data_IF_200492217036
#
_entry.id   IF_200492217036
#
_cell.length_a   1.000
_cell.length_b   1.000
_cell.length_c   1.000
_cell.angle_alpha   90.00
_cell.angle_beta   90.00
_cell.angle_gamma   90.00
#
_symmetry.space_group_name_H-M   'P 1'
#
loop_
_entity.id
_entity.type
_entity.pdbx_description
1 polymer ?
#
# COMPACT_ATOMS: atom_id res chain seq x y z
N UNK A 1 -20.05 -12.36 -2.14
CA UNK A 1 -18.74 -13.10 -2.64
C UNK A 1 -17.76 -13.15 -2.02
N UNK A 2 -16.73 -13.78 -1.73
CA UNK A 2 -15.27 -13.54 -1.66
C UNK A 2 -14.07 -12.81 -2.36
N UNK A 3 -13.52 -12.12 -2.08
CA UNK A 3 -12.20 -11.73 -2.91
C UNK A 3 -11.89 -13.37 -3.83
N UNK A 4 -11.55 -14.32 -2.88
CA UNK A 4 -11.22 -15.76 -3.62
C UNK A 4 -12.14 -16.32 -5.05
N UNK A 5 -13.20 -15.65 -5.28
CA UNK A 5 -13.92 -16.52 -6.30
C UNK A 5 -13.27 -15.07 -7.56
N UNK A 6 -12.72 -13.99 -6.94
CA UNK A 6 -12.16 -12.88 -8.22
C UNK A 6 -11.37 -13.15 -8.58
N UNK A 7 -10.29 -14.12 -8.09
CA UNK A 7 -8.85 -14.43 -7.91
C UNK A 7 -8.42 -14.45 -9.52
N UNK A 8 -9.14 -15.72 -9.95
CA UNK A 8 -8.52 -16.55 -11.24
C UNK A 8 -8.95 -15.87 -12.98
N UNK A 9 -9.97 -14.60 -12.22
CA UNK A 9 -9.97 -13.50 -13.33
C UNK A 9 -9.54 -12.44 -13.80
N UNK A 10 -9.36 -12.17 -15.34
CA UNK A 10 -8.71 -11.16 -15.88
C UNK A 10 -9.45 -10.21 -15.51
N UNK A 11 -8.23 -8.81 -15.00
CA UNK A 11 -9.23 -7.85 -14.57
C UNK A 11 -9.78 -7.27 -15.24
N UNK A 12 -9.93 -7.34 -17.08
CA UNK A 12 -10.74 -6.74 -17.92
C UNK A 12 -12.02 -7.59 -18.15
N UNK A 13 -12.07 -8.68 -17.57
CA UNK A 13 -13.79 -9.27 -17.13
C UNK A 13 -14.43 -9.09 -15.95
N UNK A 14 -13.97 -8.42 -15.35
CA UNK A 14 -14.37 -7.88 -13.94
C UNK A 14 -14.86 -6.46 -14.26
N UNK A 15 -16.54 -6.61 -14.25
CA UNK A 15 -17.05 -5.40 -13.99
C UNK A 15 -17.94 -5.24 -12.84
N UNK A 16 -17.76 -3.77 -11.93
CA UNK A 16 -18.73 -3.48 -10.88
C UNK A 16 -19.52 -2.57 -11.86
N UNK A 17 -20.88 -2.65 -11.18
CA UNK A 17 -21.79 -2.19 -11.42
C UNK A 17 -22.42 -1.27 -10.08
N UNK A 18 -22.23 0.15 -10.25
CA UNK A 18 -22.57 0.90 -8.71
C UNK A 18 -23.36 2.39 -9.31
N UNK A 19 -24.32 2.29 -8.69
CA UNK A 19 -25.22 3.62 -9.17
C UNK A 19 -24.92 4.35 -10.58
N UNK A 20 -25.85 3.33 -11.01
CA UNK A 20 -25.77 3.82 -12.82
C UNK A 20 -24.56 3.95 -13.34
N UNK A 21 -23.31 3.68 -12.71
CA UNK A 21 -21.66 3.67 -13.34
C UNK A 21 -21.33 2.30 -13.34
N UNK A 22 -20.74 1.55 -14.43
CA UNK A 22 -19.67 0.57 -14.27
C UNK A 22 -18.44 0.92 -14.17
N UNK A 23 -17.76 -0.07 -13.14
CA UNK A 23 -16.21 0.14 -12.93
C UNK A 23 -15.62 -1.03 -13.77
N UNK A 24 -14.42 -1.12 -14.36
CA UNK A 24 -13.68 -2.15 -14.56
C UNK A 24 -12.55 -2.18 -13.93
N UNK A 25 -12.52 -3.51 -13.57
CA UNK A 25 -11.12 -4.05 -12.97
C UNK A 25 -11.46 -5.11 -11.40
N UNK A 26 -10.49 -5.23 -10.73
CA UNK A 26 -10.59 -5.89 -9.34
C UNK A 26 -10.62 -4.80 -8.44
N UNK A 27 -11.79 -4.48 -8.37
CA UNK A 27 -11.79 -3.86 -6.73
C UNK A 27 -12.45 -4.92 -5.95
N UNK A 28 -11.25 -4.46 -4.76
CA UNK A 28 -11.75 -5.14 -3.59
C UNK A 28 -13.44 -5.66 -2.76
N UNK A 29 -13.65 -6.40 -2.63
CA UNK A 29 -14.85 -6.82 -1.44
C UNK A 29 -15.01 -5.78 -0.35
N UNK A 30 -14.16 -5.21 0.18
CA UNK A 30 -14.13 -4.21 1.06
C UNK A 30 -14.29 -3.02 1.10
N UNK A 31 -13.78 -2.65 -0.20
CA UNK A 31 -13.93 -1.15 -1.14
C UNK A 31 -14.66 -1.36 -1.33
N UNK A 32 -15.24 -1.73 -1.91
CA UNK A 32 -17.12 -2.10 -2.64
C UNK A 32 -17.90 -1.80 -1.55
N UNK A 33 -17.90 -2.30 -0.12
CA UNK A 33 -18.49 -1.83 0.91
C UNK A 33 -18.05 -0.88 1.26
N UNK A 34 -17.13 -0.31 1.62
CA UNK A 34 -16.73 0.86 1.80
C UNK A 34 -17.53 2.11 1.09
N UNK A 35 -17.53 2.12 -0.13
CA UNK A 35 -17.58 2.72 -1.35
C UNK A 35 -19.49 2.72 -0.87
N UNK A 36 -19.89 1.74 -0.88
CA UNK A 36 -21.68 1.58 -0.46
C UNK A 36 -22.34 1.59 0.76
N UNK A 37 -21.18 2.36 1.62
CA UNK A 37 -21.50 2.61 3.16
C UNK A 37 -22.27 1.65 4.06
N UNK A 38 -21.45 0.33 3.63
CA UNK A 38 -22.01 -0.77 4.71
C UNK A 38 -20.86 -1.31 5.26
N UNK A 39 -20.29 -0.66 6.15
CA UNK A 39 -19.25 -0.43 7.24
C UNK A 39 -19.00 0.85 8.07
N UNK A 40 -19.37 0.43 9.34
CA UNK A 40 -18.86 1.03 9.91
C UNK A 40 -17.26 2.05 10.11
N UNK A 41 -17.53 2.59 8.84
CA UNK A 41 -16.02 3.37 9.14
C UNK A 41 -16.41 5.01 9.45
N UNK A 42 -15.48 5.76 9.77
CA UNK A 42 -15.42 7.28 9.50
C UNK A 42 -14.75 7.75 9.12
N UNK A 43 -13.59 7.18 8.13
CA UNK A 43 -12.48 7.51 6.70
C UNK A 43 -12.59 6.49 6.32
N UNK A 44 -12.43 6.48 5.03
CA UNK A 44 -11.51 5.86 3.99
C UNK A 44 -10.51 6.64 3.32
N UNK A 45 -8.87 5.54 3.15
CA UNK A 45 -7.94 6.11 2.38
C UNK A 45 -7.63 5.02 1.28
N UNK A 46 -7.80 4.97 -0.05
CA UNK A 46 -7.18 5.14 -1.14
C UNK A 46 -6.15 4.82 -1.10
N UNK A 47 -5.81 4.09 -2.28
CA UNK A 47 -3.70 3.85 -2.76
C UNK A 47 -3.96 3.36 -3.70
N UNK A 48 -2.83 3.48 -4.25
CA UNK A 48 -2.58 2.84 -5.50
C UNK A 48 -2.82 1.44 -5.62
N UNK A 49 -1.67 1.24 -4.77
CA UNK A 49 -1.08 -0.26 -4.75
C UNK A 49 -0.91 -0.98 -3.47
N UNK A 50 -0.31 -1.94 -3.10
CA UNK A 50 -0.21 -2.43 -1.67
C UNK A 50 1.16 -1.78 -0.93
N UNK A 51 2.10 -1.35 -1.28
CA UNK A 51 3.04 -0.31 -0.85
C UNK A 51 2.29 0.17 -0.36
N UNK A 52 2.05 1.48 -0.63
CA UNK A 52 1.35 2.13 -0.43
C UNK A 52 0.43 2.79 1.19
N UNK A 53 -0.50 1.34 0.47
CA UNK A 53 -1.47 1.17 1.50
C UNK A 53 -0.95 0.36 2.89
N UNK A 54 0.72 -0.08 2.58
CA UNK A 54 1.38 -0.75 3.96
C UNK A 54 1.75 0.46 4.72
N UNK A 55 2.26 1.22 3.93
CA UNK A 55 3.06 2.77 4.40
C UNK A 55 2.00 3.59 4.96
N UNK A 56 0.95 3.68 4.55
CA UNK A 56 -0.43 4.55 5.16
C UNK A 56 -0.67 3.96 6.67
N UNK A 57 -0.88 2.47 6.70
CA UNK A 57 -1.01 1.70 7.74
C UNK A 57 -0.18 1.95 8.51
N UNK A 58 1.34 1.79 7.85
CA UNK A 58 2.34 2.10 9.26
C UNK A 58 2.28 3.17 9.53
N UNK A 59 2.02 4.68 9.08
CA UNK A 59 2.14 5.80 9.76
C UNK A 59 0.53 5.91 10.71
N UNK A 60 -0.16 4.97 10.06
CA UNK A 60 -1.65 5.62 11.09
C UNK A 60 -0.98 4.38 12.20
N UNK A 61 -0.55 3.55 12.26
CA UNK A 61 0.03 2.93 13.48
C UNK A 61 1.17 3.48 14.30
N UNK A 62 1.80 4.50 14.21
CA UNK A 62 2.45 5.46 14.89
C UNK A 62 1.85 6.31 15.42
N UNK A 63 0.53 6.93 15.36
CA UNK A 63 0.13 8.10 16.11
C UNK A 63 -1.09 7.00 17.22
N UNK A 64 -0.76 7.07 18.52
CA UNK A 64 -2.04 6.58 19.47
C UNK A 64 -3.15 7.30 19.42
N UNK A 65 -2.89 8.46 18.81
CA UNK A 65 -4.62 9.32 19.38
C UNK A 65 -5.60 9.29 18.05
N UNK A 66 -5.38 8.27 16.49
CA UNK A 66 -5.94 8.13 15.94
C UNK A 66 -6.66 7.02 15.93
N UNK A 67 -7.71 6.79 15.93
CA UNK A 67 -8.36 5.59 16.19
C UNK A 67 -8.99 4.59 14.71
N UNK A 68 -7.87 3.59 14.27
CA UNK A 68 -7.38 3.10 12.99
C UNK A 68 -8.49 2.11 13.19
N UNK A 69 -9.59 1.72 13.77
CA UNK A 69 -10.22 0.77 13.85
C UNK A 69 -11.45 1.22 13.09
N UNK A 70 -11.64 2.57 12.85
CA UNK A 70 -12.64 3.46 12.12
C UNK A 70 -12.20 3.80 10.83
N UNK A 71 -10.53 3.70 10.73
CA UNK A 71 -10.10 3.68 9.40
C UNK A 71 -9.99 2.70 8.46
N UNK A 72 -10.80 2.89 7.53
CA UNK A 72 -10.25 1.93 6.22
C UNK A 72 -9.61 2.18 5.33
N UNK A 73 -8.50 1.02 5.01
CA UNK A 73 -7.47 1.34 3.62
C UNK A 73 -7.49 0.26 2.83
N UNK A 74 -7.60 0.80 1.68
CA UNK A 74 -8.00 -0.04 0.24
C UNK A 74 -6.71 0.66 -0.97
N UNK A 75 -6.49 -0.58 -1.51
CA UNK A 75 -5.55 -0.25 -2.45
C UNK A 75 -6.36 -0.45 -3.49
N UNK A 76 -5.80 -0.36 -4.72
CA UNK A 76 -7.25 0.10 -5.88
C UNK A 76 -6.29 -0.12 -7.50
N UNK A 77 -5.07 -0.86 -7.46
CA UNK A 77 -4.56 -1.54 -8.41
C UNK A 77 -4.29 -0.12 -9.82
N UNK A 78 -3.99 0.87 -9.34
CA UNK A 78 -3.34 2.21 -10.36
C UNK A 78 -4.15 3.37 -9.84
N UNK A 79 -2.92 4.74 -9.86
CA UNK A 79 -3.22 5.71 -9.67
C UNK A 79 -4.89 6.20 -10.41
N UNK A 80 -5.19 6.29 -11.49
CA UNK A 80 -6.49 6.81 -12.11
C UNK A 80 -7.99 6.24 -11.54
N UNK A 81 -7.64 4.52 -10.48
CA UNK A 81 -8.60 4.17 -9.89
C UNK A 81 -9.10 4.54 -8.95
N UNK A 82 -8.21 4.91 -8.14
CA UNK A 82 -7.67 5.15 -6.79
C UNK A 82 -8.38 6.53 -6.62
N UNK A 83 -7.96 7.77 -7.51
CA UNK A 83 -8.06 8.71 -7.44
C UNK A 83 -10.16 8.74 -8.30
N UNK A 84 -10.39 8.37 -9.39
CA UNK A 84 -11.87 7.70 -9.61
C UNK A 84 -12.38 8.23 -8.16
N UNK A 85 -12.53 6.91 -7.64
CA UNK A 85 -13.54 6.39 -6.85
C UNK A 85 -13.41 7.26 -5.75
N UNK A 86 -12.19 7.97 -4.92
CA UNK A 86 -12.04 9.14 -4.25
C UNK A 86 -12.79 10.74 -4.66
N UNK A 87 -12.87 10.88 -5.99
CA UNK A 87 -13.84 11.62 -6.16
C UNK A 87 -15.39 10.95 -6.18
N UNK A 88 -15.70 10.13 -6.77
CA UNK A 88 -17.01 9.56 -6.72
C UNK A 88 -17.75 9.60 -5.13
N UNK A 89 -16.73 9.17 -4.04
CA UNK A 89 -17.19 8.99 -3.03
C UNK A 89 -17.41 9.99 -2.51
N UNK A 90 -16.92 11.08 -2.24
CA UNK A 90 -17.00 12.23 -1.88
C UNK A 90 -17.70 13.17 -2.50
N UNK A 91 -18.05 12.85 -3.40
CA UNK A 91 -19.35 13.72 -4.31
C UNK A 91 -20.65 13.26 -3.71
N UNK A 92 -20.52 11.57 -3.53
CA UNK A 92 -22.36 11.25 -3.09
C UNK A 92 -22.48 12.06 -2.33
N UNK A 93 -23.69 12.33 -2.40
CA UNK A 93 -24.75 13.21 -1.19
C UNK A 93 -25.07 11.80 -0.10
N UNK A 94 -24.94 10.49 -0.31
CA UNK A 94 -25.78 9.56 0.88
C UNK A 94 -24.28 9.18 1.46
N UNK A 95 -23.13 10.12 1.39
CA UNK A 95 -21.94 9.56 2.06
C UNK A 95 -22.12 9.51 3.26
N UNK A 96 -21.24 8.51 3.98
CA UNK A 96 -21.32 8.71 5.51
C UNK A 96 -20.08 9.40 6.37
N UNK A 97 -19.07 9.26 5.40
CA UNK A 97 -17.70 9.58 5.87
C UNK A 97 -17.44 10.56 4.21
N UNK A 98 -16.07 10.81 4.79
CA UNK A 98 -14.96 10.99 3.93
C UNK A 98 -14.07 10.41 3.14
N UNK A 99 -13.61 10.24 2.20
CA UNK A 99 -12.40 9.43 1.52
C UNK A 99 -11.52 10.09 1.14
N UNK A 100 -10.26 9.75 1.62
CA UNK A 100 -9.04 10.66 1.15
C UNK A 100 -8.37 9.18 0.10
N UNK A 101 -7.66 9.89 -0.94
CA UNK A 101 -6.56 8.98 -2.09
C UNK A 101 -5.07 9.81 -1.45
N UNK A 102 -4.25 8.85 -1.48
CA UNK A 102 -3.01 8.96 -1.77
C UNK A 102 -2.38 8.25 -3.46
N UNK A 103 -2.01 9.03 -4.03
CA UNK A 103 -1.11 9.18 -5.09
C UNK A 103 0.65 8.54 -4.46
N UNK A 104 1.31 8.18 -5.66
CA UNK A 104 2.65 7.86 -5.74
C UNK A 104 3.47 9.36 -6.54
N UNK A 105 4.67 8.97 -6.29
CA UNK A 105 5.32 10.39 -6.80
C UNK A 105 5.63 10.90 -8.23
N UNK A 106 5.69 9.27 -8.77
CA UNK A 106 5.44 9.17 -10.36
C UNK A 106 4.01 9.04 -10.56
N UNK A 107 3.43 9.43 -10.10
CA UNK A 107 1.83 8.88 -11.01
C UNK A 107 1.57 10.59 -11.97
N UNK A 108 1.01 10.44 -12.49
CA UNK A 108 0.07 11.34 -13.53
C UNK A 108 -0.48 12.06 -13.23
N UNK A 109 -1.27 11.78 -11.83
CA UNK A 109 -2.52 12.20 -11.71
C UNK A 109 -2.41 13.83 -11.08
N UNK A 110 -2.75 14.98 -11.03
CA UNK A 110 -2.37 15.91 -10.11
C UNK A 110 -3.41 15.60 -8.49
N UNK A 111 -2.34 16.16 -7.53
CA UNK A 111 -2.62 16.32 -5.93
C UNK A 111 -3.30 17.50 -6.11
N UNK A 112 -4.54 17.32 -5.40
CA UNK A 112 -5.55 19.08 -4.82
C UNK A 112 -6.20 18.45 -3.30
N UNK A 113 -5.41 19.08 -2.31
CA UNK A 113 -6.21 19.05 -0.87
C UNK A 113 -7.44 19.22 -1.03
N UNK A 114 -8.05 20.36 -2.08
CA UNK A 114 -9.95 20.27 -2.16
C UNK A 114 -10.50 19.08 -2.55
N UNK A 115 -10.07 17.87 -4.03
CA UNK A 115 -10.03 16.61 -3.82
C UNK A 115 -10.08 15.84 -2.80
N UNK A 116 -9.34 16.33 -1.81
CA UNK A 116 -8.76 15.10 -0.90
C UNK A 116 -7.43 13.85 -1.64
N UNK A 117 -6.76 14.61 -2.29
CA UNK A 117 -5.52 13.54 -3.50
C UNK A 117 -4.55 14.08 -2.99
N UNK A 118 -3.91 13.45 -2.00
CA UNK A 118 -2.64 13.52 -1.30
C UNK A 118 -1.28 12.82 -2.29
N UNK A 119 0.40 13.30 -2.51
CA UNK A 119 1.15 12.47 -3.05
C UNK A 119 1.93 12.29 -1.71
N UNK A 120 2.64 11.04 -2.19
CA UNK A 120 3.47 10.46 -1.78
C UNK A 120 4.89 11.14 -1.47
N UNK A 121 5.80 11.29 -0.43
CA UNK A 121 7.20 11.55 -0.62
C UNK A 121 8.06 10.99 -1.85
N UNK A 122 8.42 11.37 -2.34
CA UNK A 122 9.99 10.83 -3.55
C UNK A 122 9.30 10.58 -4.85
N UNK A 123 9.98 10.09 -5.99
CA UNK A 123 9.50 9.75 -6.96
C UNK A 123 8.71 8.45 -7.00
N UNK A 124 9.13 7.16 -6.83
CA UNK A 124 8.89 5.73 -6.63
C UNK A 124 8.65 5.90 -4.73
N UNK A 125 7.53 5.43 -4.07
CA UNK A 125 7.47 5.80 -2.80
C UNK A 125 8.80 4.71 -2.29
N UNK A 126 8.74 3.48 -2.55
CA UNK A 126 9.78 2.54 -2.25
C UNK A 126 11.27 2.68 -1.62
N UNK A 127 11.37 3.61 -3.01
CA UNK A 127 13.00 3.92 -3.52
C UNK A 127 13.25 4.99 -1.90
N UNK A 128 12.33 5.95 -2.10
CA UNK A 128 12.55 6.99 -1.11
C UNK A 128 12.29 6.18 0.48
N UNK A 129 11.74 5.44 0.76
CA UNK A 129 11.33 4.32 2.35
C UNK A 129 12.84 3.92 2.00
N UNK A 130 13.59 3.45 1.22
CA UNK A 130 14.89 2.33 0.95
C UNK A 130 15.74 3.54 1.23
N UNK A 131 15.69 4.83 0.48
CA UNK A 131 16.86 5.74 0.61
C UNK A 131 17.08 6.25 2.55
N UNK A 132 15.65 6.39 3.07
CA UNK A 132 15.61 6.95 4.26
C UNK A 132 16.45 5.90 5.18
N UNK A 133 15.93 4.41 5.11
CA UNK A 133 16.48 3.16 5.55
C UNK A 133 18.63 3.35 5.30
N UNK A 134 18.78 3.65 4.26
CA UNK A 134 20.33 3.68 3.91
C UNK A 134 21.12 4.55 4.73
N UNK A 135 20.40 5.73 5.04
CA UNK A 135 20.42 7.25 5.60
C UNK A 135 21.04 6.67 7.24
N UNK A 136 20.06 6.30 7.65
CA UNK A 136 20.25 5.31 9.43
C UNK A 136 21.15 4.26 9.28
N UNK A 137 21.39 3.32 8.02
CA UNK A 137 21.77 2.16 7.93
C UNK A 137 22.94 1.77 9.00
N UNK A 138 23.73 2.96 9.14
CA UNK A 138 25.65 2.45 9.76
C UNK A 138 25.11 2.81 11.09
N UNK A 139 23.93 3.57 11.80
CA UNK A 139 23.94 3.65 12.97
C UNK A 139 22.59 2.85 13.77
N UNK A 140 22.14 1.93 13.10
CA UNK A 140 20.98 0.80 13.55
C UNK A 140 21.52 -0.63 12.71
N UNK A 141 22.01 -0.91 11.88
CA UNK A 141 22.78 -1.84 11.50
C UNK A 141 22.97 -2.93 12.93
N UNK A 142 23.81 -2.92 13.92
CA UNK A 142 23.62 -3.47 14.96
C UNK A 142 22.01 -4.24 15.18
N UNK A 143 21.24 -3.13 15.37
CA UNK A 143 19.26 -3.82 15.80
C UNK A 143 18.78 -4.30 14.49
N UNK A 144 19.17 -4.00 13.50
CA UNK A 144 18.77 -4.50 12.16
C UNK A 144 19.27 -5.81 12.14
N UNK A 145 20.71 -6.47 12.31
CA UNK A 145 21.22 -7.60 12.54
C UNK A 145 19.92 -8.49 13.60
N UNK A 146 19.79 -7.92 14.64
CA UNK A 146 19.38 -8.85 15.62
C UNK A 146 17.97 -9.08 15.67
N UNK A 147 17.43 -7.50 15.28
CA UNK A 147 16.27 -7.92 15.06
C UNK A 147 15.85 -9.04 13.39
N UNK A 148 16.78 -9.61 12.82
CA UNK A 148 16.56 -10.47 11.64
C UNK A 148 16.97 -11.83 12.21
N UNK A 149 17.27 -11.76 13.31
CA UNK A 149 17.87 -13.19 14.27
C UNK A 149 19.22 -13.58 13.94
N UNK A 150 20.32 -12.43 13.09
CA UNK A 150 21.34 -12.79 12.80
C UNK A 150 22.21 -12.23 14.07
N UNK A 151 23.40 -12.46 14.49
CA UNK A 151 24.53 -12.12 15.49
C UNK A 151 25.22 -10.74 15.28
N UNK A 152 25.42 -10.08 16.06
CA UNK A 152 25.85 -8.73 16.12
C UNK A 152 26.90 -8.28 15.26
N UNK A 153 27.79 -9.40 15.02
CA UNK A 153 29.13 -9.59 14.07
C UNK A 153 28.75 -9.59 12.60
N UNK A 154 28.05 -9.95 12.63
CA UNK A 154 27.00 -10.10 11.04
C UNK A 154 26.36 -8.78 10.47
N UNK A 155 26.35 -7.60 11.52
CA UNK A 155 25.79 -6.37 10.93
C UNK A 155 26.59 -5.49 9.65
N UNK A 156 28.18 -5.59 9.24
CA UNK A 156 28.55 -5.05 8.03
C UNK A 156 28.28 -6.15 7.16
N UNK A 157 27.54 -7.48 7.10
CA UNK A 157 27.74 -8.15 6.12
C UNK A 157 26.02 -7.47 5.63
N UNK A 158 25.23 -7.48 6.57
CA UNK A 158 23.90 -7.69 6.49
C UNK A 158 23.76 -5.68 5.51
N UNK A 159 24.41 -4.72 6.33
CA UNK A 159 24.63 -3.65 5.80
C UNK A 159 25.21 -3.83 4.06
N UNK A 160 26.09 -4.42 3.83
CA UNK A 160 26.56 -4.32 2.32
C UNK A 160 25.68 -5.37 1.61
N UNK A 161 24.96 -6.10 1.94
CA UNK A 161 24.04 -6.78 1.35
C UNK A 161 22.49 -5.59 0.95
N UNK A 162 22.51 -4.65 1.81
CA UNK A 162 21.36 -4.06 1.71
C UNK A 162 22.11 -2.69 0.59
N UNK A 163 23.07 -2.48 0.93
CA UNK A 163 23.86 -1.15 -0.41
C UNK A 163 23.95 -2.07 -1.68
N UNK A 164 24.51 -3.36 -1.57
CA UNK A 164 24.23 -3.73 -3.29
C UNK A 164 22.67 -3.96 -4.13
N UNK A 165 21.93 -4.41 -3.25
CA UNK A 165 20.78 -4.81 -3.10
C UNK A 165 19.98 -3.48 -3.84
N UNK A 166 19.95 -2.54 -3.63
CA UNK A 166 19.48 -1.12 -3.88
C UNK A 166 20.69 -0.51 -5.42
N UNK A 167 21.84 -0.96 -5.33
CA UNK A 167 22.72 -1.31 -6.84
C UNK A 167 22.05 -2.17 -7.82
N UNK A 168 21.77 -2.98 -7.46
CA UNK A 168 21.76 -3.66 -8.48
C UNK A 168 20.20 -4.19 -9.13
N UNK A 169 19.39 -3.80 -8.18
CA UNK A 169 17.91 -3.40 -8.43
C UNK A 169 17.47 -2.53 -9.49
N UNK A 170 16.87 -2.42 -10.72
CA UNK A 170 16.59 -1.40 -11.59
C UNK A 170 15.30 -1.19 -11.04
N UNK A 171 14.48 -2.13 -10.66
CA UNK A 171 13.05 -1.56 -10.83
C UNK A 171 12.64 -1.39 -8.73
N UNK A 172 12.24 -0.46 -8.86
CA UNK A 172 12.34 0.27 -7.79
C UNK A 172 11.01 -0.41 -6.59
N UNK A 173 9.88 -0.60 -7.46
CA UNK A 173 8.81 -1.12 -7.12
C UNK A 173 8.91 -2.85 -6.51
N UNK A 174 9.48 -3.45 -6.67
CA UNK A 174 10.22 -4.76 -6.51
C UNK A 174 11.25 -4.79 -5.69
N UNK A 175 11.40 -3.50 -5.33
CA UNK A 175 12.56 -3.43 -3.71
C UNK A 175 11.70 -4.56 -2.61
N UNK A 176 10.51 -4.42 -2.37
CA UNK A 176 9.54 -4.47 -1.40
C UNK A 176 8.99 -6.23 -1.35
N UNK A 177 9.56 -6.93 -2.82
CA UNK A 177 8.62 -8.16 -3.26
C UNK A 177 8.85 -9.20 -2.02
N UNK A 178 7.89 -8.84 -0.83
CA UNK A 178 8.15 -10.19 -0.19
C UNK A 178 7.85 -11.47 -0.83
N UNK A 179 9.18 -12.14 -0.36
CA UNK A 179 9.19 -13.55 -0.93
C UNK A 179 8.28 -14.07 0.29
N UNK A 180 7.06 -14.60 -0.30
CA UNK A 180 6.20 -15.19 0.91
C UNK A 180 7.42 -16.89 0.97
N UNK A 181 7.59 -16.47 1.91
CA UNK A 181 8.66 -17.58 2.39
C UNK A 181 7.60 -18.85 2.26
N UNK A 182 8.11 -20.23 1.21
CA UNK A 182 7.44 -21.13 1.37
C UNK A 182 8.41 -21.78 2.35
N UNK A 183 7.34 -22.26 3.29
CA UNK A 183 7.74 -23.45 4.34
C UNK A 183 7.66 -24.51 3.67
N UNK A 184 8.83 -25.00 2.30
CA UNK A 184 9.19 -25.97 1.86
C UNK A 184 10.85 -26.70 2.08
N UNK A 185 11.10 -26.27 3.42
CA UNK A 185 12.25 -27.60 3.84
C UNK A 185 11.86 -27.62 5.39
N UNK A 186 10.86 -29.01 5.34
CA UNK A 186 10.58 -29.56 6.64
C UNK A 186 11.40 -31.04 5.65
N UNK A 187 12.02 -32.04 6.06
CA UNK A 187 12.26 -33.25 5.79
C UNK A 187 13.41 -33.79 4.50
N UNK A 188 14.54 -33.84 5.25
CA UNK A 188 15.09 -34.76 5.43
C UNK A 188 16.42 -35.59 4.31
N UNK A 189 17.21 -36.53 4.76
CA UNK A 189 17.55 -37.30 6.27
C UNK A 189 18.64 -36.61 7.25
#
# INVERSE_FOLDING_TARGET
HSNDALRPLPDKAIWVAMESKVYQGKLDINALRVITGKVEATLAIFTEDLFSKSWIESILRTDSSIKRETIEVHHMEGDGTAVKINRHHNRDPTRRFESICFIDGDSQQKDSPDDHVYRLPGEGPESYVYSQILDVLETTKGVLSVSLQHPYIQADSISDIVRQTHMTNRDEHVLQRVTVQNDDIRESP
#
